data_IF_264089148216
#
_entry.id   IF_264089148216
#
_cell.length_a   1.000
_cell.length_b   1.000
_cell.length_c   1.000
_cell.angle_alpha   90.00
_cell.angle_beta   90.00
_cell.angle_gamma   90.00
#
_symmetry.space_group_name_H-M   'P 1'
#
loop_
_entity.id
_entity.type
_entity.pdbx_description
1 polymer ?
#
# COMPACT_ATOMS: atom_id res chain seq x y z
N UNK A 1 25.00 -4.27 -6.25
CA UNK A 1 23.81 -3.18 -6.50
C UNK A 1 24.36 -1.72 -7.27
N UNK A 2 23.98 -1.41 -8.18
CA UNK A 2 24.57 -0.04 -8.50
C UNK A 2 23.55 0.99 -8.22
N UNK A 3 24.00 1.96 -8.44
CA UNK A 3 23.09 3.16 -7.29
C UNK A 3 21.63 3.50 -8.44
N UNK A 4 21.49 3.61 -9.72
CA UNK A 4 20.07 3.46 -10.29
C UNK A 4 19.18 2.47 -10.03
N UNK A 5 19.43 0.78 -9.76
CA UNK A 5 19.00 0.03 -9.20
C UNK A 5 18.46 0.15 -7.61
N UNK A 6 19.60 1.13 -6.75
CA UNK A 6 19.00 1.45 -5.59
C UNK A 6 17.69 2.68 -5.65
N UNK A 7 17.87 3.65 -6.13
CA UNK A 7 17.07 4.22 -6.46
C UNK A 7 15.83 4.20 -6.98
N UNK A 8 15.74 3.97 -8.37
CA UNK A 8 14.68 2.75 -8.77
C UNK A 8 13.61 2.22 -7.53
N UNK A 9 14.24 1.94 -6.57
CA UNK A 9 13.42 0.29 -5.69
C UNK A 9 13.24 1.32 -4.70
N UNK A 10 13.94 2.60 -4.02
CA UNK A 10 13.23 3.46 -3.05
C UNK A 10 12.36 3.82 -3.79
N UNK A 11 12.09 4.59 -5.18
CA UNK A 11 11.00 5.15 -5.40
C UNK A 11 9.69 4.13 -5.84
N UNK A 12 10.14 2.86 -6.15
CA UNK A 12 9.05 2.09 -6.17
C UNK A 12 8.23 1.73 -4.16
N UNK A 13 9.10 1.89 -3.53
CA UNK A 13 8.90 1.88 -2.06
C UNK A 13 7.94 2.95 -1.91
N UNK A 14 8.22 4.04 -1.90
CA UNK A 14 7.32 5.85 -1.50
C UNK A 14 6.10 5.18 -2.65
N UNK A 15 6.50 4.93 -3.37
CA UNK A 15 5.01 4.92 -4.19
C UNK A 15 4.27 4.29 -3.96
N UNK A 16 4.30 2.61 -3.08
CA UNK A 16 3.73 2.23 -2.65
C UNK A 16 2.97 2.45 -1.37
N UNK A 17 3.60 3.30 -0.54
CA UNK A 17 3.61 3.68 0.67
C UNK A 17 2.50 4.76 0.25
N UNK A 18 2.57 5.73 -0.43
CA UNK A 18 1.65 6.54 -1.24
C UNK A 18 0.18 5.88 -1.81
N UNK A 19 0.08 4.83 -2.33
CA UNK A 19 -0.96 4.35 -2.48
C UNK A 19 -1.80 4.06 -1.34
N UNK A 20 -1.07 3.35 -0.21
CA UNK A 20 -1.23 2.66 1.15
C UNK A 20 -2.20 3.72 1.62
N UNK A 21 -1.51 4.67 1.70
CA UNK A 21 -2.15 6.25 2.56
C UNK A 21 -3.30 6.73 1.92
N UNK A 22 -3.45 6.73 0.62
CA UNK A 22 -4.35 7.17 -0.43
C UNK A 22 -5.67 6.51 0.06
N UNK A 23 -5.43 5.46 -0.28
CA UNK A 23 -6.48 4.25 0.03
C UNK A 23 -7.35 4.38 1.67
N UNK A 24 -6.58 4.32 2.33
CA UNK A 24 -6.78 4.60 3.86
C UNK A 24 -7.37 6.14 4.14
N UNK A 25 -7.01 6.91 3.25
CA UNK A 25 -7.83 8.16 3.86
C UNK A 25 -9.36 7.95 2.84
N UNK A 26 -9.45 7.09 1.65
CA UNK A 26 -10.43 7.31 0.96
C UNK A 26 -11.57 6.26 1.73
N UNK A 27 -10.87 4.85 2.50
CA UNK A 27 -11.67 4.54 3.52
C UNK A 27 -12.29 4.84 4.05
N UNK A 28 -11.70 5.65 4.91
CA UNK A 28 -12.08 6.42 6.04
C UNK A 28 -13.38 7.59 5.95
N UNK A 29 -13.12 8.35 4.59
CA UNK A 29 -14.08 9.08 4.10
C UNK A 29 -15.26 8.47 3.87
N UNK A 30 -15.12 7.06 3.58
CA UNK A 30 -16.46 6.00 2.68
C UNK A 30 -16.85 5.45 4.08
N UNK A 31 -15.97 5.18 4.93
CA UNK A 31 -16.70 4.64 6.70
C UNK A 31 -17.28 5.80 7.50
N UNK A 32 -17.21 7.72 6.98
CA UNK A 32 -17.89 8.54 7.54
C UNK A 32 -18.95 8.53 6.91
N UNK A 33 -18.91 8.49 5.55
CA UNK A 33 -20.09 8.87 4.94
C UNK A 33 -21.26 7.31 4.79
N UNK A 34 -20.68 6.75 4.89
CA UNK A 34 -21.69 4.99 4.59
C UNK A 34 -21.75 4.24 6.25
N UNK A 35 -21.31 4.46 7.20
CA UNK A 35 -21.26 3.71 8.20
C UNK A 35 -19.57 2.21 7.67
N UNK A 36 -19.68 1.89 8.86
CA UNK A 36 -18.33 1.24 9.13
C UNK A 36 -18.66 -0.26 8.22
N UNK A 37 -19.50 -0.55 8.40
CA UNK A 37 -20.07 -1.73 7.80
C UNK A 37 -20.52 -2.02 6.24
N UNK A 38 -20.41 -1.02 5.53
CA UNK A 38 -20.63 -0.94 4.36
C UNK A 38 -19.44 -1.59 3.12
N UNK A 39 -20.07 -1.52 2.37
CA UNK A 39 -19.35 -2.75 1.36
C UNK A 39 -18.00 -2.24 1.15
N UNK A 40 -18.13 -0.67 0.79
CA UNK A 40 -16.84 -0.39 0.05
C UNK A 40 -15.53 -0.12 1.13
N UNK A 41 -15.88 0.68 2.09
CA UNK A 41 -14.91 -0.38 3.46
C UNK A 41 -14.20 -1.40 3.78
N UNK A 42 -15.13 -2.16 2.85
CA UNK A 42 -14.53 -3.43 3.20
C UNK A 42 -13.44 -3.50 1.96
N UNK A 43 -13.89 -3.37 1.10
CA UNK A 43 -13.09 -3.26 -0.35
C UNK A 43 -11.72 -2.69 -0.70
N UNK A 44 -11.99 -1.02 0.23
CA UNK A 44 -10.17 -0.65 0.32
C UNK A 44 -9.35 -1.19 1.44
N UNK A 45 -9.98 -1.87 2.50
CA UNK A 45 -9.15 -2.74 3.22
C UNK A 45 -8.46 -3.77 2.23
N UNK A 46 -9.17 -4.75 1.49
CA UNK A 46 -8.91 -6.12 0.71
C UNK A 46 -7.83 -4.64 -0.24
N UNK A 47 -8.03 -3.70 -0.60
CA UNK A 47 -6.76 -2.95 -1.50
C UNK A 47 -5.61 -2.63 -0.53
N UNK A 48 -5.98 -1.93 0.25
CA UNK A 48 -4.90 -1.77 1.51
C UNK A 48 -3.80 -3.33 1.70
N UNK A 49 -4.44 -4.06 2.03
CA UNK A 49 -3.90 -5.25 2.27
C UNK A 49 -2.93 -5.94 1.00
N UNK A 50 -3.61 -5.84 0.02
CA UNK A 50 -2.46 -6.10 -1.45
C UNK A 50 -1.62 -5.52 -1.83
N UNK A 51 -1.57 -4.14 -1.17
CA UNK A 51 -0.41 -3.30 -0.97
C UNK A 51 0.98 -3.31 -0.12
N UNK A 52 0.11 -3.68 1.06
CA UNK A 52 1.20 -4.22 2.00
C UNK A 52 1.43 -5.38 1.88
N UNK A 53 1.11 -6.45 1.09
CA UNK A 53 1.67 -7.91 0.58
C UNK A 53 2.75 -7.51 -0.16
N UNK A 54 2.48 -6.60 -1.39
CA UNK A 54 3.46 -5.94 -2.33
C UNK A 54 4.62 -5.01 -1.23
N UNK A 55 4.57 -4.96 -0.66
CA UNK A 55 5.54 -4.01 0.33
C UNK A 55 6.47 -4.51 1.17
N UNK A 56 5.97 -6.00 1.65
CA UNK A 56 6.95 -7.33 2.07
C UNK A 56 7.23 -8.03 1.22
N UNK A 57 6.41 -8.06 0.15
CA UNK A 57 7.11 -9.15 -0.81
C UNK A 57 8.59 -7.81 -1.57
N UNK A 58 8.59 -6.55 -1.69
CA UNK A 58 9.55 -5.99 -1.75
C UNK A 58 10.80 -5.86 -0.81
N UNK A 59 10.53 -5.74 0.47
CA UNK A 59 11.46 -5.65 1.26
C UNK A 59 12.17 -7.54 1.83
N UNK A 60 11.49 -7.84 1.52
CA UNK A 60 11.89 -9.57 1.28
C UNK A 60 12.88 -9.87 0.05
N UNK A 61 12.50 -9.76 -0.86
CA UNK A 61 13.70 -9.57 -1.87
C UNK A 61 15.09 -9.06 -2.00
N UNK A 62 14.66 -7.39 -1.01
CA UNK A 62 15.57 -6.52 -0.44
C UNK A 62 16.66 -7.04 0.45
N UNK A 63 15.87 -7.76 1.40
CA UNK A 63 16.71 -8.28 2.50
C UNK A 63 17.02 -9.80 2.58
N UNK A 64 17.30 -10.36 1.31
CA UNK A 64 17.72 -11.72 0.94
C UNK A 64 17.40 -12.87 1.72
N UNK A 65 16.60 -13.41 1.06
CA UNK A 65 16.19 -14.58 1.59
C UNK A 65 16.62 -15.76 0.38
#
# INVERSE_FOLDING_TARGET
MNAEQKQIKEDNLASLLGEIEKLRKEMLKAAEVNGRDHPSVLEYSKEIDRYHNLLIQYRQKRDGA
#
